data_IF_372902268331
#
_entry.id   IF_372902268331
#
_cell.length_a   1.000
_cell.length_b   1.000
_cell.length_c   1.000
_cell.angle_alpha   90.00
_cell.angle_beta   90.00
_cell.angle_gamma   90.00
#
_symmetry.space_group_name_H-M   'P 1'
#
loop_
_entity.id
_entity.type
_entity.pdbx_description
1 polymer ?
#
# COMPACT_ATOMS: atom_id res chain seq x y z
N UNK A 1 17.43 8.95 16.56
CA UNK A 1 17.94 7.49 15.63
C UNK A 1 16.18 7.13 15.72
N UNK A 2 15.62 7.86 14.04
CA UNK A 2 14.34 7.38 14.13
C UNK A 2 14.37 5.92 12.90
N UNK A 3 13.76 5.04 13.29
CA UNK A 3 13.19 3.90 12.38
C UNK A 3 12.33 4.77 11.43
N UNK A 4 12.42 5.44 9.97
CA UNK A 4 11.84 5.16 9.30
C UNK A 4 12.03 3.88 8.09
N UNK A 5 11.50 3.14 8.54
CA UNK A 5 11.03 1.88 7.35
C UNK A 5 9.59 1.83 7.14
N UNK A 6 9.35 2.50 5.88
CA UNK A 6 8.31 2.64 5.12
C UNK A 6 7.35 1.47 4.79
N UNK A 7 6.44 1.26 5.59
CA UNK A 7 5.27 0.10 6.15
C UNK A 7 4.74 0.10 4.41
N UNK A 8 4.65 -1.21 3.32
CA UNK A 8 3.71 -0.67 2.39
C UNK A 8 1.97 -1.30 3.14
N UNK A 9 0.90 -1.05 2.36
CA UNK A 9 -0.06 -1.14 3.14
C UNK A 9 -0.94 -1.14 1.83
N UNK A 10 -2.43 -1.98 1.98
CA UNK A 10 -3.15 -2.11 1.00
C UNK A 10 -4.23 -1.63 1.71
N UNK A 11 -4.97 -0.86 0.75
CA UNK A 11 -6.47 -0.83 1.15
C UNK A 11 -7.75 -1.07 0.44
N UNK A 12 -8.66 -1.87 1.21
CA UNK A 12 -9.94 -2.21 -0.11
C UNK A 12 -11.04 -2.03 0.48
N UNK A 13 -12.06 -1.41 -0.39
CA UNK A 13 -13.34 -0.17 -0.49
C UNK A 13 -14.08 -1.22 -0.70
N UNK A 14 -15.30 -1.64 -0.25
CA UNK A 14 -16.55 -2.29 -1.07
C UNK A 14 -16.30 -3.31 -1.81
N UNK A 15 -15.63 -4.28 -1.24
CA UNK A 15 -15.36 -5.23 -2.24
C UNK A 15 -16.77 -6.24 -2.68
N UNK A 16 -16.14 -6.28 -3.75
CA UNK A 16 -17.28 -6.82 -4.95
C UNK A 16 -18.43 -6.60 -4.96
N UNK A 17 -18.43 -5.07 -4.67
CA UNK A 17 -19.11 -3.62 -5.08
C UNK A 17 -18.97 -3.91 -6.35
N UNK A 18 -20.23 -2.47 -7.11
CA UNK A 18 -19.36 -1.76 -8.30
C UNK A 18 -18.74 -0.90 -8.00
N UNK A 19 -18.40 -0.54 -6.90
CA UNK A 19 -17.80 0.77 -6.55
C UNK A 19 -16.86 0.41 -5.56
N UNK A 20 -16.36 -0.83 -6.20
CA UNK A 20 -15.17 -1.40 -5.11
C UNK A 20 -13.71 -1.13 -5.86
N UNK A 21 -13.12 -0.28 -4.96
CA UNK A 21 -11.32 0.34 -4.93
C UNK A 21 -10.11 -0.44 -3.75
N UNK A 22 -9.06 -0.62 -5.33
CA UNK A 22 -8.23 -1.43 -4.08
C UNK A 22 -7.38 -0.03 -4.43
N UNK A 23 -6.34 0.66 -2.98
CA UNK A 23 -5.04 1.40 -3.29
C UNK A 23 -3.58 1.32 -2.48
N UNK A 24 -2.70 1.27 -2.85
CA UNK A 24 -1.78 0.44 -2.03
C UNK A 24 -0.77 2.12 -1.98
N UNK A 25 -0.14 1.99 -0.83
CA UNK A 25 0.98 3.04 -0.11
C UNK A 25 1.22 3.05 1.10
N UNK A 26 2.17 4.19 1.81
CA UNK A 26 2.43 4.26 3.16
C UNK A 26 0.86 4.58 3.66
N UNK A 27 1.33 4.37 5.10
CA UNK A 27 -0.01 4.84 5.95
C UNK A 27 -0.38 6.43 5.86
N UNK A 28 1.25 7.27 6.02
CA UNK A 28 1.17 8.72 5.32
C UNK A 28 0.17 9.16 3.92
N UNK A 29 0.12 8.56 3.24
CA UNK A 29 -0.54 8.80 2.29
C UNK A 29 -1.81 8.58 2.23
N UNK A 30 -2.20 7.81 3.10
CA UNK A 30 -3.90 7.11 3.23
C UNK A 30 -4.15 7.98 4.21
N UNK A 31 -3.31 8.71 5.29
CA UNK A 31 -4.07 9.97 6.37
C UNK A 31 -3.97 11.17 5.66
N UNK A 32 -3.49 11.41 4.34
CA UNK A 32 -3.74 12.80 3.67
C UNK A 32 -4.71 12.91 2.77
N UNK A 33 -5.32 11.64 2.10
CA UNK A 33 -6.52 11.63 1.18
C UNK A 33 -7.74 11.55 1.80
N UNK A 34 -8.96 12.89 1.32
CA UNK A 34 -10.09 13.17 1.79
C UNK A 34 -11.18 11.41 2.22
N UNK A 35 -11.71 11.51 2.98
CA UNK A 35 -12.90 10.47 3.06
C UNK A 35 -13.19 9.98 1.76
N UNK A 36 -13.72 11.29 0.74
CA UNK A 36 -14.47 10.89 -0.37
C UNK A 36 -13.89 9.71 -1.51
N UNK A 37 -12.27 9.91 -1.66
CA UNK A 37 -11.41 9.41 -2.29
C UNK A 37 -11.28 8.16 -1.89
N UNK A 38 -11.69 7.44 -0.69
CA UNK A 38 -12.61 5.98 0.04
C UNK A 38 -13.36 5.22 -0.25
N UNK A 39 -14.27 5.71 -1.27
CA UNK A 39 -16.13 5.67 -1.04
C UNK A 39 -16.45 5.19 0.33
N UNK A 40 -17.42 5.12 0.63
CA UNK A 40 -18.79 4.97 1.47
C UNK A 40 -18.43 3.56 1.90
N UNK A 41 -18.26 2.66 3.38
CA UNK A 41 -18.20 1.71 3.91
C UNK A 41 -18.75 0.69 3.30
N UNK A 42 -18.20 -0.69 3.26
CA UNK A 42 -17.23 -1.26 4.29
C UNK A 42 -15.44 -1.23 3.58
N UNK A 43 -14.74 -0.88 4.62
CA UNK A 43 -13.28 -0.85 4.32
C UNK A 43 -12.14 -1.98 5.55
N UNK A 44 -11.70 -2.40 4.56
CA UNK A 44 -10.27 -3.25 5.12
C UNK A 44 -8.93 -2.76 5.06
N UNK A 45 -7.91 -2.95 5.82
CA UNK A 45 -6.43 -2.53 5.71
C UNK A 45 -5.52 -3.74 5.40
N UNK A 46 -4.70 -4.27 4.98
CA UNK A 46 -3.71 -5.03 4.81
C UNK A 46 -2.25 -4.79 4.74
N UNK A 47 -2.16 -4.78 6.34
CA UNK A 47 -0.55 -4.42 6.38
C UNK A 47 0.46 -5.46 5.55
N UNK A 48 1.27 -4.89 4.82
CA UNK A 48 2.12 -5.75 4.13
C UNK A 48 3.08 -5.65 5.29
N UNK A 49 3.97 -6.72 5.38
CA UNK A 49 4.97 -6.92 6.69
C UNK A 49 5.74 -6.33 6.39
N UNK A 50 6.86 -6.14 7.60
CA UNK A 50 8.50 -5.57 7.22
C UNK A 50 9.25 -7.15 7.72
N UNK A 51 9.46 -8.07 6.90
CA UNK A 51 10.05 -9.13 7.30
C UNK A 51 11.73 -8.84 7.38
N UNK A 52 12.48 -9.20 8.69
CA UNK A 52 13.59 -8.54 8.67
C UNK A 52 14.63 -9.06 7.58
N UNK A 53 14.52 -9.98 6.73
CA UNK A 53 15.45 -9.78 5.38
C UNK A 53 15.28 -9.48 4.46
N UNK A 54 14.24 -8.17 4.16
CA UNK A 54 13.73 -7.32 3.15
C UNK A 54 12.76 -7.40 2.75
N UNK A 55 12.15 -8.75 2.49
CA UNK A 55 11.27 -9.52 1.26
C UNK A 55 10.10 -9.84 1.42
N UNK A 56 9.04 -8.86 1.72
CA UNK A 56 7.73 -8.83 2.15
C UNK A 56 6.75 -9.06 0.81
N UNK A 57 7.08 -8.67 -0.55
CA UNK A 57 6.14 -9.35 -1.54
C UNK A 57 7.21 -9.93 -2.52
N UNK A 58 6.30 -10.90 -3.45
CA UNK A 58 7.13 -11.15 -4.08
C UNK A 58 7.34 -10.43 -5.75
N UNK A 59 8.31 -10.11 -6.66
CA UNK A 59 8.07 -9.44 -7.79
C UNK A 59 6.82 -9.02 -8.36
N UNK A 60 6.54 -10.61 -8.72
CA UNK A 60 4.51 -10.20 -9.32
C UNK A 60 3.93 -9.41 -8.65
N UNK A 61 3.70 -9.67 -6.88
CA UNK A 61 2.85 -8.94 -6.31
C UNK A 61 3.02 -7.70 -6.45
N UNK A 62 4.77 -6.60 -6.27
CA UNK A 62 4.82 -5.55 -6.58
C UNK A 62 4.34 -4.77 -7.59
N UNK A 63 4.29 -5.76 -8.93
CA UNK A 63 4.10 -5.45 -9.88
C UNK A 63 2.57 -5.21 -10.05
N UNK A 64 2.33 -6.16 -9.98
CA UNK A 64 0.10 -6.36 -9.65
C UNK A 64 0.23 -4.98 -8.98
N UNK A 65 0.82 -5.03 -7.93
CA UNK A 65 -0.43 -4.40 -7.07
C UNK A 65 0.23 -2.68 -7.27
N UNK A 66 1.68 -2.48 -8.07
CA UNK A 66 1.87 -0.81 -8.66
C UNK A 66 0.87 -0.30 -9.68
N UNK A 67 -0.17 -0.89 -9.88
CA UNK A 67 -1.33 -0.44 -10.71
C UNK A 67 -2.36 -0.23 -10.46
N UNK A 68 -2.42 0.08 -8.53
CA UNK A 68 -3.37 0.35 -7.65
C UNK A 68 -2.29 1.50 -6.94
N UNK A 69 -0.93 1.96 -6.90
CA UNK A 69 -0.61 2.95 -6.18
C UNK A 69 -0.76 4.46 -6.27
N UNK A 70 -1.23 4.91 -4.64
CA UNK A 70 -1.25 6.22 -4.55
C UNK A 70 -0.35 6.94 -5.08
N UNK A 71 1.10 6.43 -5.28
CA UNK A 71 1.92 7.46 -5.90
C UNK A 71 2.92 6.18 -6.14
N UNK A 72 3.39 6.68 -7.52
CA UNK A 72 4.25 5.24 -8.35
C UNK A 72 5.32 5.01 -7.83
N UNK A 73 6.23 6.73 -7.20
CA UNK A 73 7.75 6.88 -7.05
C UNK A 73 7.60 6.40 -5.76
N UNK A 74 6.61 6.52 -4.77
CA UNK A 74 6.57 5.99 -3.29
C UNK A 74 6.36 4.40 -3.27
N UNK A 75 5.32 4.38 -3.93
CA UNK A 75 5.61 2.61 -4.47
C UNK A 75 6.83 1.82 -4.49
N UNK A 76 7.43 2.06 -5.60
CA UNK A 76 8.90 2.30 -6.19
C UNK A 76 9.98 2.23 -5.08
N UNK A 77 10.10 3.17 -4.24
CA UNK A 77 10.62 3.76 -2.85
C UNK A 77 10.47 2.08 -1.60
N UNK A 78 9.34 2.15 -1.40
CA UNK A 78 8.49 1.23 -0.74
C UNK A 78 9.57 0.05 -0.88
N UNK A 79 8.60 -0.63 -1.74
CA UNK A 79 9.21 -1.77 -2.80
C UNK A 79 10.63 -2.05 -3.17
N UNK A 80 11.24 -1.09 -3.34
CA UNK A 80 12.85 -1.15 -3.68
C UNK A 80 13.82 -2.16 -2.68
N UNK A 81 14.28 -3.19 -3.53
CA UNK A 81 14.93 -3.93 -2.17
C UNK A 81 16.21 -3.36 -1.74
N UNK A 82 16.22 -3.47 -0.55
CA UNK A 82 16.77 -2.76 0.81
C UNK A 82 18.48 -3.59 0.42
N UNK A 83 19.37 -2.72 -0.56
CA UNK A 83 20.62 -3.38 -0.56
C UNK A 83 21.38 -2.90 0.94
N UNK A 84 21.70 -3.79 1.66
CA UNK A 84 22.36 -3.11 2.71
C UNK A 84 23.68 -2.72 2.28
#
# INVERSE_FOLDING_TARGET
MGYRGGMAKKRTCRVTSRTQKFLVGSISEFAKMEPEQFCGPLHSLIILGDDPSGKNLNPVEIEFLSGFAVDKQSWSNLTASRSN
#
